data_IF_378740304768
#
_entry.id   IF_378740304768
#
_cell.length_a   1.000
_cell.length_b   1.000
_cell.length_c   1.000
_cell.angle_alpha   90.00
_cell.angle_beta   90.00
_cell.angle_gamma   90.00
#
_symmetry.space_group_name_H-M   'P 1'
#
loop_
_entity.id
_entity.type
_entity.pdbx_description
1 polymer ?
#
# COMPACT_ATOMS: atom_id res chain seq x y z
N UNK A 1 -25.21 -3.07 7.04
CA UNK A 1 -24.94 -3.73 6.83
C UNK A 1 -23.49 -4.31 8.10
N UNK A 2 -22.93 -5.24 8.52
CA UNK A 2 -22.03 -5.21 9.22
C UNK A 2 -20.76 -6.09 8.51
N UNK A 3 -19.96 -5.27 8.21
CA UNK A 3 -18.55 -5.81 7.32
C UNK A 3 -17.34 -5.75 8.23
N UNK A 4 -16.74 -6.93 8.47
CA UNK A 4 -15.25 -7.06 8.42
C UNK A 4 -14.57 -6.84 7.61
N UNK A 5 -13.48 -6.02 7.99
CA UNK A 5 -12.37 -5.35 7.00
C UNK A 5 -11.04 -6.09 8.06
N UNK A 6 -9.96 -6.51 7.52
CA UNK A 6 -8.98 -7.50 7.95
C UNK A 6 -7.73 -7.02 6.73
N UNK A 7 -6.81 -6.32 7.97
CA UNK A 7 -5.69 -5.89 7.41
C UNK A 7 -4.41 -6.28 8.68
N UNK A 8 -4.20 -7.76 8.77
CA UNK A 8 -3.34 -8.77 9.58
C UNK A 8 -2.42 -7.64 9.74
N UNK A 9 -0.91 -7.21 8.49
CA UNK A 9 0.07 -7.08 8.54
C UNK A 9 0.35 -5.51 8.94
N UNK A 10 -0.72 -4.38 8.95
CA UNK A 10 -0.33 -3.66 9.23
C UNK A 10 -1.45 -2.34 9.45
N UNK A 11 -1.68 -2.10 11.08
CA UNK A 11 -2.46 -1.00 11.31
C UNK A 11 -2.60 0.07 10.11
N UNK A 12 -4.14 0.43 9.68
CA UNK A 12 -4.71 1.22 8.40
C UNK A 12 -4.28 2.61 9.34
N UNK A 13 -5.13 2.74 10.54
CA UNK A 13 -5.23 3.99 11.25
C UNK A 13 -3.53 4.33 12.07
N UNK A 14 -3.61 5.67 11.91
CA UNK A 14 -1.96 6.22 12.53
C UNK A 14 -1.43 7.05 11.62
N UNK A 15 -0.29 7.69 11.65
CA UNK A 15 0.76 8.21 10.80
C UNK A 15 1.23 7.22 9.77
N UNK A 16 0.32 7.93 8.81
CA UNK A 16 0.81 7.32 7.09
C UNK A 16 1.58 8.21 7.04
N UNK A 17 2.90 7.58 6.59
CA UNK A 17 4.29 7.82 6.22
C UNK A 17 5.46 7.87 6.70
N UNK A 18 5.00 6.79 8.03
CA UNK A 18 5.81 6.12 8.72
C UNK A 18 6.11 4.60 8.50
N UNK A 19 7.79 3.85 8.31
CA UNK A 19 7.55 2.71 8.19
C UNK A 19 7.13 2.18 7.02
N UNK A 20 6.44 0.90 7.10
CA UNK A 20 5.80 0.10 5.87
C UNK A 20 4.49 0.68 5.99
N UNK A 21 3.95 1.77 6.31
CA UNK A 21 2.60 2.64 5.94
C UNK A 21 2.32 3.76 4.68
N UNK A 22 2.17 3.18 3.80
CA UNK A 22 1.97 2.76 2.43
C UNK A 22 0.30 3.15 2.10
N UNK A 23 0.74 2.96 0.69
CA UNK A 23 -0.89 3.33 -0.16
C UNK A 23 -1.78 2.22 0.14
N UNK A 24 -1.46 0.77 0.67
CA UNK A 24 -2.76 0.06 1.45
C UNK A 24 -2.99 1.18 2.60
N UNK A 25 -2.49 0.91 3.59
CA UNK A 25 -3.08 1.65 4.99
C UNK A 25 -4.14 2.85 4.42
N UNK A 26 -3.43 4.11 3.10
CA UNK A 26 -4.57 4.81 2.94
C UNK A 26 -5.92 4.66 2.75
N UNK A 27 -5.84 3.12 1.65
CA UNK A 27 -6.74 2.53 1.40
C UNK A 27 -7.76 2.16 1.74
N UNK A 28 -7.01 1.15 3.17
CA UNK A 28 -8.03 0.85 3.74
C UNK A 28 -8.27 2.04 4.84
N UNK A 29 -7.92 2.75 5.24
CA UNK A 29 -8.68 3.78 5.88
C UNK A 29 -9.67 4.68 5.03
N UNK A 30 -9.20 5.21 4.17
CA UNK A 30 -10.22 5.65 3.17
C UNK A 30 -11.71 5.22 2.84
N UNK A 31 -11.57 3.79 2.35
CA UNK A 31 -12.68 2.83 2.11
C UNK A 31 -13.19 2.64 3.64
N UNK A 32 -12.83 2.52 4.72
CA UNK A 32 -13.33 2.06 6.02
C UNK A 32 -14.35 3.38 6.43
N UNK A 33 -13.68 4.50 5.81
CA UNK A 33 -14.15 5.93 6.76
C UNK A 33 -15.54 5.94 5.58
N UNK A 34 -15.60 5.63 4.43
CA UNK A 34 -16.82 6.06 3.54
C UNK A 34 -17.53 4.40 3.87
N UNK A 35 -17.49 3.38 4.00
CA UNK A 35 -18.24 2.19 4.06
C UNK A 35 -18.97 2.50 5.57
N UNK A 36 -18.26 3.27 6.50
CA UNK A 36 -19.28 3.14 7.79
C UNK A 36 -20.07 4.55 8.19
N UNK A 37 -20.11 5.25 6.77
CA UNK A 37 -21.19 6.22 6.86
C UNK A 37 -22.59 5.60 6.70
N UNK A 38 -22.55 4.55 5.74
CA UNK A 38 -24.14 3.73 5.78
C UNK A 38 -23.63 1.80 6.60
N UNK A 39 -22.76 1.72 7.09
CA UNK A 39 -22.49 0.33 7.29
C UNK A 39 -21.89 0.77 8.83
N UNK A 40 -22.17 -0.79 9.65
CA UNK A 40 -21.20 -1.01 10.62
C UNK A 40 -19.90 -1.50 9.59
N UNK A 41 -18.95 -1.04 10.62
CA UNK A 41 -17.60 -1.40 9.59
C UNK A 41 -16.69 -1.64 10.99
N UNK A 42 -15.77 -2.97 11.40
CA UNK A 42 -14.62 -3.40 12.16
C UNK A 42 -13.65 -3.80 11.40
N UNK A 43 -12.61 -2.85 11.51
CA UNK A 43 -11.46 -3.01 10.73
C UNK A 43 -10.27 -3.92 12.05
N UNK A 44 -9.80 -5.03 11.84
CA UNK A 44 -8.83 -5.56 13.08
C UNK A 44 -7.83 -5.72 12.04
N UNK A 45 -6.56 -5.71 13.05
CA UNK A 45 -5.23 -5.70 12.66
C UNK A 45 -4.29 -6.50 13.72
N UNK A 46 -3.27 -7.46 13.51
CA UNK A 46 -2.64 -8.17 14.53
C UNK A 46 -1.32 -6.67 15.06
N UNK A 47 -0.78 -6.04 14.32
CA UNK A 47 0.26 -4.71 14.35
C UNK A 47 -0.45 -3.81 15.70
N UNK A 48 0.36 -3.60 16.62
CA UNK A 48 0.37 -3.39 17.83
C UNK A 48 -0.19 -1.71 17.62
N UNK A 49 -1.17 -1.08 17.71
CA UNK A 49 -1.55 -0.04 17.20
C UNK A 49 -3.23 0.70 18.85
N UNK A 50 -3.55 1.61 18.85
CA UNK A 50 -4.41 2.19 19.59
C UNK A 50 -5.88 1.71 18.83
N UNK A 51 -6.39 0.97 19.99
CA UNK A 51 -7.93 0.52 19.21
C UNK A 51 -8.90 1.89 19.49
N UNK A 52 -10.41 1.79 18.87
CA UNK A 52 -10.91 3.05 18.24
C UNK A 52 -12.57 2.69 17.96
N UNK A 53 -13.62 3.60 18.62
CA UNK A 53 -14.89 3.78 18.61
C UNK A 53 -14.92 5.35 17.81
N UNK A 54 -15.53 5.06 16.25
CA UNK A 54 -15.90 6.49 15.87
C UNK A 54 -17.11 6.16 15.27
N UNK A 55 -18.22 6.63 15.43
CA UNK A 55 -19.70 6.52 14.87
C UNK A 55 -19.97 5.03 14.49
N UNK A 56 -19.67 4.37 13.23
CA UNK A 56 -20.18 3.37 12.87
C UNK A 56 -18.69 2.31 12.85
N UNK A 57 -17.83 3.09 12.57
CA UNK A 57 -16.34 2.66 12.34
C UNK A 57 -15.37 2.13 14.01
N UNK A 58 -15.46 0.64 14.12
CA UNK A 58 -14.58 0.53 15.01
C UNK A 58 -12.80 -0.53 14.17
N UNK A 59 -11.74 0.53 15.04
CA UNK A 59 -10.79 -0.48 14.61
C UNK A 59 -10.35 -1.00 15.99
N UNK A 60 -9.72 -2.13 15.48
CA UNK A 60 -9.33 -3.01 16.65
C UNK A 60 -7.89 -3.65 16.58
N UNK A 61 -6.80 -3.43 17.25
CA UNK A 61 -5.50 -4.40 16.88
C UNK A 61 -5.47 -5.41 18.09
N UNK A 62 -5.55 -5.98 17.88
CA UNK A 62 -5.32 -7.80 18.84
C UNK A 62 -3.44 -7.54 19.28
N UNK A 63 -2.60 -6.76 18.97
CA UNK A 63 -1.15 -6.05 19.52
C UNK A 63 -0.59 -7.99 19.43
N UNK A 64 -0.16 -8.27 18.45
CA UNK A 64 0.25 -9.44 18.25
C UNK A 64 1.95 -9.18 17.70
N UNK A 65 2.65 -7.73 17.46
CA UNK A 65 3.59 -7.74 16.89
C UNK A 65 3.52 -6.09 16.40
N UNK A 66 5.09 -5.56 16.79
CA UNK A 66 5.63 -3.96 16.58
C UNK A 66 5.60 -3.97 14.81
N UNK A 67 5.43 -2.71 14.75
CA UNK A 67 5.22 -2.41 13.24
C UNK A 67 6.58 -2.88 12.38
N UNK A 68 7.80 -2.94 13.01
CA UNK A 68 8.82 -2.61 12.62
C UNK A 68 9.27 -4.33 11.88
N UNK A 69 8.60 -5.16 12.28
CA UNK A 69 8.76 -7.24 11.96
C UNK A 69 8.81 -6.59 9.76
N UNK A 70 9.47 -7.81 9.68
CA UNK A 70 9.32 -7.50 7.94
C UNK A 70 8.31 -8.46 8.11
N UNK A 71 7.50 -8.56 6.79
CA UNK A 71 6.34 -9.23 6.25
C UNK A 71 5.82 -10.72 6.30
N UNK A 72 7.14 -11.45 6.54
CA UNK A 72 8.09 -12.41 6.42
C UNK A 72 7.96 -13.24 8.21
N UNK A 73 8.42 -12.15 8.66
CA UNK A 73 8.31 -12.93 10.21
C UNK A 73 6.96 -12.08 10.79
N UNK A 74 5.75 -11.62 10.19
CA UNK A 74 4.57 -11.25 10.33
C UNK A 74 3.69 -12.68 10.37
N UNK A 75 4.20 -13.77 9.11
CA UNK A 75 3.78 -14.44 9.03
C UNK A 75 3.31 -15.24 9.93
N UNK A 76 4.47 -15.38 10.72
CA UNK A 76 4.54 -16.48 11.98
C UNK A 76 3.30 -16.62 12.99
N UNK A 77 2.74 -15.38 13.14
CA UNK A 77 1.71 -14.94 13.75
C UNK A 77 0.04 -15.51 13.35
N UNK A 78 0.20 -15.68 11.68
CA UNK A 78 -1.22 -16.18 11.95
C UNK A 78 -2.34 -16.41 12.38
N UNK A 79 -1.34 -18.04 12.91
CA UNK A 79 -2.50 -18.53 13.45
C UNK A 79 -2.92 -17.52 15.19
N UNK A 80 -2.39 -17.78 15.56
CA UNK A 80 -2.24 -16.52 17.21
C UNK A 80 -3.37 -15.59 16.80
N UNK A 81 -3.36 -14.85 15.88
CA UNK A 81 -4.15 -13.72 15.12
C UNK A 81 -5.82 -14.76 15.01
N UNK A 82 -6.11 -15.64 13.95
CA UNK A 82 -7.16 -16.60 13.86
C UNK A 82 -7.52 -16.59 15.00
N UNK A 83 -6.93 -17.43 16.44
CA UNK A 83 -7.05 -17.77 17.46
C UNK A 83 -7.81 -16.31 18.33
N UNK A 84 -7.27 -15.32 18.55
CA UNK A 84 -7.59 -14.43 18.99
C UNK A 84 -8.84 -13.64 18.21
N UNK A 85 -9.19 -13.83 17.00
CA UNK A 85 -10.11 -13.22 16.60
C UNK A 85 -11.67 -14.19 16.91
N UNK A 86 -11.25 -15.52 16.72
CA UNK A 86 -12.53 -16.39 17.35
C UNK A 86 -12.78 -15.85 18.87
N UNK A 87 -11.84 -15.43 20.03
CA UNK A 87 -11.84 -15.19 20.88
C UNK A 87 -12.52 -13.49 21.88
N UNK A 88 -12.19 -12.51 20.29
CA UNK A 88 -12.06 -10.98 21.05
C UNK A 88 -13.17 -10.74 20.11
N UNK A 89 -14.04 -11.36 18.61
CA UNK A 89 -14.71 -10.50 17.94
C UNK A 89 -15.63 -11.61 17.74
N UNK A 90 -17.37 -11.13 17.61
CA UNK A 90 -17.71 -11.39 17.15
C UNK A 90 -18.20 -12.01 15.71
N UNK A 91 -17.28 -12.82 15.44
CA UNK A 91 -17.37 -13.20 13.59
C UNK A 91 -19.07 -13.64 13.34
N UNK A 92 -19.60 -14.48 14.12
CA UNK A 92 -20.72 -14.82 13.84
C UNK A 92 -22.23 -13.79 12.98
N UNK A 93 -21.71 -12.78 13.30
CA UNK A 93 -22.40 -11.42 13.47
C UNK A 93 -22.20 -10.62 12.37
N UNK A 94 -21.14 -10.65 10.97
CA UNK A 94 -20.34 -9.85 9.66
C UNK A 94 -21.77 -10.71 9.00
N UNK A 95 -21.78 -9.80 8.30
CA UNK A 95 -22.46 -9.98 6.39
C UNK A 95 -21.47 -10.52 5.68
N UNK A 96 -20.33 -9.64 5.71
CA UNK A 96 -19.72 -9.82 4.31
C UNK A 96 -18.05 -9.71 5.13
N UNK A 97 -16.80 -10.39 5.02
CA UNK A 97 -15.43 -10.61 5.28
C UNK A 97 -14.81 -9.70 3.88
N UNK A 98 -14.07 -8.63 3.95
CA UNK A 98 -13.16 -8.23 3.18
C UNK A 98 -11.79 -7.79 3.69
N UNK A 99 -10.73 -8.61 2.88
CA UNK A 99 -9.09 -8.96 3.20
C UNK A 99 -8.65 -7.91 2.63
N UNK A 100 -7.91 -7.36 2.37
CA UNK A 100 -6.63 -6.35 2.04
C UNK A 100 -4.90 -7.25 2.52
N UNK A 101 -4.88 -7.64 1.31
CA UNK A 101 -3.04 -8.57 0.87
C UNK A 101 -3.37 -9.95 1.10
N UNK A 102 -2.69 -10.47 1.37
CA UNK A 102 -2.26 -12.28 0.59
C UNK A 102 -2.66 -12.85 1.96
N UNK A 103 -2.06 -12.43 3.40
CA UNK A 103 -1.98 -12.54 4.80
C UNK A 103 -3.43 -12.62 5.47
N UNK A 104 -3.68 -11.38 5.33
CA UNK A 104 -5.52 -11.40 5.42
C UNK A 104 -5.96 -11.94 4.82
N UNK A 105 -6.03 -12.30 3.54
CA UNK A 105 -6.75 -13.12 2.65
C UNK A 105 -6.44 -14.32 2.85
N UNK A 106 -5.16 -15.54 4.05
CA UNK A 106 -6.11 -16.30 4.14
C UNK A 106 -6.67 -16.36 5.23
N UNK A 107 -6.45 -15.52 6.58
CA UNK A 107 -7.28 -15.61 7.72
C UNK A 107 -8.79 -15.34 7.15
N UNK A 108 -8.93 -14.27 6.22
CA UNK A 108 -10.53 -14.00 5.69
C UNK A 108 -11.20 -15.23 4.97
N UNK A 109 -10.42 -15.88 4.67
CA UNK A 109 -10.91 -17.50 4.18
C UNK A 109 -11.26 -18.49 4.76
N UNK A 110 -10.69 -18.48 5.91
CA UNK A 110 -10.90 -19.85 7.10
C UNK A 110 -11.96 -19.39 7.46
N UNK A 111 -12.34 -18.05 8.02
CA UNK A 111 -13.24 -17.16 8.86
C UNK A 111 -14.84 -17.47 7.44
N UNK A 112 -14.37 -16.91 6.47
CA UNK A 112 -15.60 -17.47 5.51
C UNK A 112 -16.46 -18.33 5.06
N UNK A 113 -15.56 -19.12 5.71
CA UNK A 113 -15.56 -20.81 5.46
C UNK A 113 -16.60 -21.56 6.43
N UNK A 114 -15.89 -20.88 7.75
CA UNK A 114 -16.27 -21.31 9.03
C UNK A 114 -17.15 -21.03 9.18
N UNK A 115 -18.02 -19.86 9.01
CA UNK A 115 -19.06 -19.11 9.13
C UNK A 115 -20.25 -18.75 7.90
N UNK A 116 -19.50 -19.49 6.79
CA UNK A 116 -20.65 -19.19 5.69
C UNK A 116 -20.86 -17.86 5.29
N UNK A 117 -20.00 -16.97 5.07
CA UNK A 117 -20.17 -15.64 4.76
C UNK A 117 -19.26 -15.06 3.84
N UNK A 118 -19.34 -14.39 2.61
CA UNK A 118 -19.19 -13.98 1.75
C UNK A 118 -17.88 -13.46 1.67
N UNK A 119 -16.64 -13.72 0.64
CA UNK A 119 -15.49 -13.59 0.82
C UNK A 119 -15.25 -12.24 0.09
N UNK A 120 -14.93 -10.90 0.17
CA UNK A 120 -14.05 -10.18 -0.85
C UNK A 120 -12.83 -9.89 -0.57
N UNK A 121 -12.23 -10.20 -1.60
CA UNK A 121 -10.53 -10.01 -1.27
C UNK A 121 -9.88 -8.81 -2.33
N UNK A 122 -9.02 -7.98 -2.04
CA UNK A 122 -8.52 -6.70 -2.75
C UNK A 122 -6.89 -7.09 -2.17
N UNK A 123 -5.95 -7.47 -3.15
CA UNK A 123 -4.67 -8.04 -3.29
C UNK A 123 -3.26 -6.97 -2.89
N UNK A 124 -3.89 -5.82 -3.40
CA UNK A 124 -2.98 -4.18 -3.30
C UNK A 124 -1.41 -4.60 -3.92
N UNK A 125 -0.92 -5.91 -3.40
CA UNK A 125 0.22 -5.72 -4.99
C UNK A 125 0.11 -7.71 -4.85
N UNK A 126 0.87 -8.00 -6.33
CA UNK A 126 0.60 -9.69 -6.40
C UNK A 126 2.15 -9.99 -6.32
N UNK A 127 2.00 -11.78 -5.56
CA UNK A 127 3.47 -12.45 -5.57
C UNK A 127 4.53 -12.26 -6.85
N UNK A 128 3.90 -12.37 -8.36
CA UNK A 128 4.61 -12.58 -9.80
C UNK A 128 5.24 -10.95 -9.73
N UNK A 129 5.31 -9.93 -9.25
CA UNK A 129 6.17 -8.91 -9.53
C UNK A 129 7.06 -8.65 -8.36
N UNK A 130 7.36 -9.42 -7.50
CA UNK A 130 8.40 -9.59 -6.48
C UNK A 130 9.73 -10.07 -6.77
N UNK A 131 10.83 -9.45 -6.84
CA UNK A 131 12.26 -9.78 -7.27
C UNK A 131 12.37 -10.84 -6.69
N UNK A 132 12.82 -12.02 -7.42
CA UNK A 132 12.85 -13.75 -6.83
C UNK A 132 11.54 -14.48 -7.00
N UNK A 133 10.94 -14.48 -7.74
CA UNK A 133 9.19 -15.02 -7.50
C UNK A 133 9.41 -15.95 -6.54
N UNK A 134 8.21 -15.16 -5.26
CA UNK A 134 7.43 -16.18 -4.24
C UNK A 134 6.58 -17.15 -4.58
N UNK A 135 7.04 -18.30 -5.09
CA UNK A 135 5.97 -19.62 -5.20
C UNK A 135 4.79 -19.82 -4.32
N UNK A 136 5.59 -19.71 -3.19
CA UNK A 136 4.49 -20.07 -1.75
C UNK A 136 3.44 -18.66 -1.53
N UNK A 137 3.77 -17.78 -2.19
CA UNK A 137 3.07 -16.84 -1.89
C UNK A 137 2.27 -16.55 -3.01
N UNK A 138 2.34 -17.04 -4.35
CA UNK A 138 1.83 -17.28 -5.39
C UNK A 138 0.76 -17.99 -5.23
N UNK A 139 1.19 -19.30 -4.59
CA UNK A 139 0.22 -20.09 -4.74
C UNK A 139 -1.10 -19.76 -3.26
N UNK A 140 -0.63 -19.28 -2.32
CA UNK A 140 -1.53 -18.60 -1.41
C UNK A 140 -2.58 -17.70 -2.23
N UNK A 141 -2.10 -16.49 -2.93
CA UNK A 141 -2.77 -15.74 -3.66
C UNK A 141 -3.97 -16.61 -4.73
N UNK A 142 -3.41 -17.43 -5.45
CA UNK A 142 -4.64 -18.72 -6.02
C UNK A 142 -5.73 -19.22 -5.23
N UNK A 143 -5.05 -19.84 -4.15
CA UNK A 143 -6.37 -20.40 -3.59
C UNK A 143 -7.33 -19.24 -2.55
N UNK A 144 -6.41 -18.29 -2.02
CA UNK A 144 -7.88 -17.35 -1.70
C UNK A 144 -7.87 -16.79 -2.41
N UNK A 145 -7.84 -16.21 -4.18
CA UNK A 145 -8.69 -15.89 -5.26
C UNK A 145 -9.68 -17.07 -5.73
N UNK A 146 -9.65 -18.34 -5.52
CA UNK A 146 -10.20 -19.49 -5.81
C UNK A 146 -11.50 -19.18 -5.06
N UNK A 147 -11.05 -18.92 -3.49
CA UNK A 147 -12.09 -18.86 -2.51
C UNK A 147 -12.89 -17.58 -2.44
N UNK A 148 -12.60 -16.44 -3.05
CA UNK A 148 -12.81 -15.51 -2.81
C UNK A 148 -14.66 -15.05 -3.76
N UNK A 149 -15.39 -14.61 -3.37
CA UNK A 149 -16.96 -14.60 -4.10
C UNK A 149 -16.70 -13.09 -4.74
N UNK A 150 -15.69 -12.30 -4.41
CA UNK A 150 -15.33 -11.08 -5.06
C UNK A 150 -13.95 -10.89 -4.81
N UNK A 151 -13.18 -10.65 -6.17
CA UNK A 151 -12.28 -10.02 -5.96
C UNK A 151 -11.84 -8.39 -6.74
N UNK A 152 -11.45 -7.79 -5.94
CA UNK A 152 -11.71 -6.10 -6.15
C UNK A 152 -9.79 -5.95 -6.67
N UNK A 153 -9.67 -5.51 -8.20
CA UNK A 153 -8.81 -4.80 -8.89
C UNK A 153 -8.74 -2.82 -8.87
N UNK A 154 -7.54 -2.63 -8.93
CA UNK A 154 -7.37 -1.38 -8.72
C UNK A 154 -7.12 -0.93 -10.07
N UNK A 155 -7.04 -1.75 -11.38
CA UNK A 155 -6.77 -1.24 -12.60
C UNK A 155 -6.66 -2.56 -13.53
N UNK A 156 -7.06 -2.01 -14.97
CA UNK A 156 -6.88 -2.76 -16.13
C UNK A 156 -5.70 -4.10 -16.05
N UNK A 157 -5.00 -3.34 -15.89
CA UNK A 157 -3.51 -4.16 -15.95
C UNK A 157 -3.19 -5.65 -15.10
N UNK A 158 -3.67 -4.67 -14.01
CA UNK A 158 -3.88 -5.63 -12.40
C UNK A 158 -4.87 -7.06 -12.50
N UNK A 159 -6.21 -6.69 -13.16
CA UNK A 159 -7.02 -8.16 -14.03
C UNK A 159 -6.44 -8.71 -14.66
N UNK A 160 -5.85 -7.92 -15.95
CA UNK A 160 -5.00 -8.96 -16.81
C UNK A 160 -4.23 -9.44 -16.04
N UNK A 161 -3.39 -9.21 -15.22
CA UNK A 161 -2.13 -10.38 -14.51
C UNK A 161 -2.51 -11.37 -13.72
N UNK A 162 -3.63 -10.55 -13.13
CA UNK A 162 -4.51 -11.84 -12.13
C UNK A 162 -5.16 -13.03 -13.00
N UNK A 163 -6.19 -12.58 -14.56
CA UNK A 163 -6.24 -13.60 -15.29
C UNK A 163 -5.29 -14.59 -15.89
N UNK A 164 -4.45 -14.09 -15.88
CA UNK A 164 -3.76 -14.90 -16.59
C UNK A 164 -2.53 -15.98 -15.96
N UNK A 165 -2.71 -15.23 -14.18
CA UNK A 165 -1.26 -16.35 -13.29
C UNK A 165 -1.83 -16.80 -12.59
N UNK A 166 -2.88 -16.26 -11.99
CA UNK A 166 -3.19 -17.10 -10.94
C UNK A 166 -5.09 -17.67 -11.10
N UNK A 167 -5.19 -18.01 -12.39
CA UNK A 167 -6.69 -18.87 -12.74
C UNK A 167 -7.53 -18.44 -11.96
N UNK A 168 -7.75 -17.10 -11.80
CA UNK A 168 -9.34 -16.61 -10.99
C UNK A 168 -10.32 -16.37 -12.04
N UNK A 169 -11.56 -16.64 -11.66
CA UNK A 169 -12.39 -16.39 -12.39
C UNK A 169 -13.13 -15.07 -12.68
N UNK A 170 -13.04 -14.93 -14.08
CA UNK A 170 -13.06 -13.66 -14.20
C UNK A 170 -15.14 -12.59 -14.00
N UNK A 171 -15.90 -13.16 -13.96
CA UNK A 171 -17.04 -13.33 -13.27
C UNK A 171 -16.73 -12.65 -11.82
N UNK A 172 -16.28 -13.00 -10.64
CA UNK A 172 -16.16 -12.77 -9.50
C UNK A 172 -14.55 -11.22 -9.59
N UNK A 173 -14.76 -10.54 -10.69
CA UNK A 173 -13.39 -9.26 -10.94
C UNK A 173 -13.95 -8.26 -10.96
N UNK A 174 -14.13 -7.71 -10.20
CA UNK A 174 -14.76 -6.21 -10.16
C UNK A 174 -13.52 -4.98 -9.83
N UNK A 175 -13.31 -4.43 -10.54
CA UNK A 175 -12.34 -3.49 -11.11
C UNK A 175 -13.03 -2.29 -10.10
N UNK A 176 -11.95 -1.67 -9.28
CA UNK A 176 -11.97 -0.61 -7.94
C UNK A 176 -11.28 0.34 -8.21
N UNK A 177 -10.89 1.60 -9.06
CA UNK A 177 -10.26 2.14 -9.05
C UNK A 177 -10.13 2.96 -8.02
N UNK A 178 -8.59 3.30 -7.39
CA UNK A 178 -8.48 3.86 -6.00
C UNK A 178 -8.90 5.23 -6.44
N UNK A 179 -9.61 5.89 -5.51
CA UNK A 179 -9.84 7.73 -5.23
C UNK A 179 -8.47 8.10 -4.89
N UNK A 180 -8.44 9.85 -5.06
CA UNK A 180 -8.08 10.84 -4.34
C UNK A 180 -8.15 11.64 -3.58
N UNK A 181 -8.00 12.24 -2.10
CA UNK A 181 -8.65 13.52 -1.59
C UNK A 181 -8.72 14.42 -2.30
N UNK A 182 -10.12 14.45 -2.73
CA UNK A 182 -9.82 16.14 -3.16
C UNK A 182 -9.58 17.57 -2.57
N UNK A 183 -10.08 17.10 -0.96
CA UNK A 183 -9.99 18.27 0.10
C UNK A 183 -8.71 18.76 0.07
N UNK A 184 -7.42 17.69 0.05
CA UNK A 184 -6.01 17.14 0.27
C UNK A 184 -5.58 18.24 -1.23
N UNK A 185 -5.59 17.53 -2.03
CA UNK A 185 -5.26 17.26 -3.26
C UNK A 185 -5.71 18.21 -4.39
N UNK A 186 -5.94 19.48 -4.29
CA UNK A 186 -6.52 20.29 -5.05
C UNK A 186 -5.81 20.88 -5.90
N UNK A 187 -5.49 20.95 -7.05
CA UNK A 187 -4.53 22.17 -8.01
C UNK A 187 -4.80 23.52 -7.18
N UNK A 188 -3.85 24.31 -7.46
CA UNK A 188 -3.60 25.43 -7.13
C UNK A 188 -3.06 26.76 -8.06
N UNK A 189 -3.87 27.13 -9.06
CA UNK A 189 -3.68 27.61 -10.01
C UNK A 189 -2.99 28.93 -9.60
N UNK A 190 -3.17 30.00 -8.97
CA UNK A 190 -2.10 30.98 -8.29
C UNK A 190 -1.00 30.31 -7.92
N UNK A 191 -0.62 29.30 -7.44
CA UNK A 191 0.90 29.12 -7.35
C UNK A 191 1.96 29.02 -8.63
N UNK A 192 2.82 29.77 -8.97
CA UNK A 192 3.98 29.85 -10.26
C UNK A 192 4.63 28.59 -9.59
N UNK A 193 4.27 27.99 -10.86
CA UNK A 193 5.30 26.13 -10.93
C UNK A 193 6.79 26.69 -10.96
N UNK A 194 7.81 26.22 -10.28
CA UNK A 194 9.40 26.18 -10.28
C UNK A 194 9.93 25.19 -10.78
N UNK A 195 11.15 24.82 -11.36
CA UNK A 195 11.93 24.18 -11.91
C UNK A 195 12.24 23.22 -10.67
N UNK A 196 11.39 22.46 -10.22
CA UNK A 196 11.08 21.49 -8.93
C UNK A 196 10.77 20.57 -10.05
N UNK A 197 11.33 19.26 -9.88
CA UNK A 197 10.99 17.82 -10.32
C UNK A 197 10.67 17.05 -8.64
N UNK A 198 10.27 16.32 -8.79
CA UNK A 198 9.63 15.33 -7.38
C UNK A 198 9.32 13.64 -8.16
N UNK A 199 10.17 12.79 -7.20
CA UNK A 199 9.98 11.61 -6.89
C UNK A 199 9.90 10.82 -6.10
N UNK A 200 7.80 10.55 -5.93
CA UNK A 200 6.98 10.25 -4.66
C UNK A 200 7.38 8.74 -4.16
N UNK A 201 7.34 8.44 -3.21
CA UNK A 201 7.51 7.25 -3.17
C UNK A 201 8.79 6.25 -2.32
N UNK A 202 8.14 5.02 -1.45
CA UNK A 202 9.06 4.18 -0.86
C UNK A 202 10.54 3.98 -1.35
N UNK A 203 11.98 4.25 -0.61
CA UNK A 203 13.21 4.01 -1.28
C UNK A 203 13.10 2.16 -1.00
N UNK A 204 13.25 1.94 -2.68
CA UNK A 204 12.89 0.48 -3.09
C UNK A 204 13.28 0.41 -4.22
N UNK A 205 14.63 -1.24 -4.20
CA UNK A 205 14.53 -1.56 -6.09
C UNK A 205 13.84 -0.90 -7.11
N UNK A 206 12.53 -1.49 -6.63
CA UNK A 206 11.26 -1.44 -7.33
C UNK A 206 10.51 -0.50 -7.79
N UNK A 207 11.18 1.04 -6.84
CA UNK A 207 10.31 1.96 -7.49
C UNK A 207 11.18 2.63 -8.39
N UNK A 208 12.77 2.35 -8.65
CA UNK A 208 13.03 2.48 -9.81
C UNK A 208 13.73 3.76 -9.62
N UNK A 209 14.08 4.58 -8.36
CA UNK A 209 14.75 5.79 -8.38
C UNK A 209 16.12 5.90 -8.95
N UNK A 210 17.03 4.94 -8.98
CA UNK A 210 18.15 4.81 -9.59
C UNK A 210 17.48 5.01 -10.94
N UNK A 211 16.72 5.05 -11.99
CA UNK A 211 16.61 5.45 -13.17
C UNK A 211 16.31 6.94 -13.53
N UNK A 212 15.70 7.55 -12.34
CA UNK A 212 15.11 8.75 -12.02
C UNK A 212 16.79 9.74 -11.95
N UNK A 213 17.60 9.16 -11.10
CA UNK A 213 18.72 9.66 -11.24
C UNK A 213 19.75 10.07 -12.28
N UNK A 214 19.31 8.69 -13.06
CA UNK A 214 20.19 8.48 -14.68
C UNK A 214 19.76 9.43 -15.78
N UNK A 215 18.02 9.39 -15.27
CA UNK A 215 18.20 10.40 -16.20
C UNK A 215 18.10 11.96 -16.07
N UNK A 216 18.15 12.64 -14.68
CA UNK A 216 18.13 13.82 -14.14
C UNK A 216 19.99 14.29 -14.83
N UNK A 217 20.95 12.80 -14.66
CA UNK A 217 22.50 13.14 -14.84
C UNK A 217 21.85 13.72 -16.29
N UNK A 218 21.37 12.95 -17.44
CA UNK A 218 21.43 13.05 -19.01
C UNK A 218 20.71 14.64 -18.94
N UNK A 219 19.50 14.85 -18.47
CA UNK A 219 18.64 16.05 -18.47
C UNK A 219 19.46 17.51 -18.22
N UNK A 220 20.28 17.54 -17.35
CA UNK A 220 21.43 18.40 -17.02
C UNK A 220 21.99 18.82 -18.02
N UNK A 221 22.24 18.26 -18.77
CA UNK A 221 22.94 18.73 -20.44
C UNK A 221 22.41 19.44 -20.60
N UNK A 222 20.80 19.66 -20.98
CA UNK A 222 20.31 20.02 -21.65
C UNK A 222 19.88 21.55 -20.38
N UNK A 223 19.13 21.16 -19.61
CA UNK A 223 18.97 22.49 -18.66
C UNK A 223 19.31 22.11 -17.33
N UNK A 224 19.90 23.11 -17.09
CA UNK A 224 20.75 22.90 -15.79
C UNK A 224 20.22 23.52 -14.17
N UNK A 225 19.00 24.26 -14.79
CA UNK A 225 18.67 24.68 -13.40
C UNK A 225 17.30 24.15 -13.28
N UNK A 226 17.73 23.50 -12.37
CA UNK A 226 16.74 22.54 -11.35
C UNK A 226 16.79 22.13 -10.45
N UNK A 227 15.75 21.88 -9.35
CA UNK A 227 16.24 20.62 -8.07
C UNK A 227 14.98 19.62 -7.99
N UNK A 228 15.04 18.20 -7.76
CA UNK A 228 14.70 17.22 -7.72
C UNK A 228 15.00 16.47 -6.33
N UNK A 229 13.38 16.55 -5.72
CA UNK A 229 13.32 16.07 -4.51
C UNK A 229 13.26 14.66 -4.43
N UNK A 230 13.76 13.29 -3.79
CA UNK A 230 13.01 12.31 -3.62
C UNK A 230 12.35 12.26 -2.02
N UNK A 231 11.20 12.14 -1.93
CA UNK A 231 10.38 11.94 -1.08
C UNK A 231 9.82 10.25 -0.97
N UNK A 232 10.12 10.05 0.79
CA UNK A 232 10.06 8.66 1.22
C UNK A 232 11.06 8.42 1.80
N UNK A 233 11.06 7.56 2.89
CA UNK A 233 12.20 6.40 3.86
C UNK A 233 12.33 5.40 2.96
N UNK A 234 13.38 4.39 3.76
CA UNK A 234 13.74 3.11 2.94
C UNK A 234 12.90 2.51 3.51
N UNK A 235 12.17 0.81 2.66
CA UNK A 235 11.53 0.43 3.19
C UNK A 235 11.94 -1.41 2.76
N UNK A 236 11.83 -1.96 3.20
CA UNK A 236 11.52 -3.37 3.47
C UNK A 236 13.34 -3.33 4.01
N UNK A 237 13.62 -5.33 3.79
CA UNK A 237 15.01 -5.78 4.02
C UNK A 237 16.17 -4.69 3.37
N UNK A 238 16.62 -4.27 2.02
CA UNK A 238 17.42 -3.71 1.80
C UNK A 238 17.01 -2.21 1.30
N UNK A 239 16.22 -1.68 1.99
CA UNK A 239 15.81 0.03 1.87
C UNK A 239 16.95 0.60 2.02
N UNK A 240 17.35 0.62 3.48
CA UNK A 240 18.72 1.57 3.62
C UNK A 240 19.51 1.23 3.12
N UNK A 241 20.29 0.20 2.67
CA UNK A 241 21.42 -0.31 1.98
C UNK A 241 21.17 0.70 0.30
N UNK A 242 20.21 0.25 -0.42
CA UNK A 242 20.20 1.12 -1.74
C UNK A 242 19.59 2.37 -1.47
N UNK A 243 19.09 2.99 -0.03
CA UNK A 243 19.15 5.04 -0.39
C UNK A 243 20.53 5.28 -0.40
N UNK A 244 21.53 4.08 0.31
CA UNK A 244 22.87 4.77 0.35
C UNK A 244 23.41 3.91 -0.98
N UNK A 245 23.02 3.50 -1.60
CA UNK A 245 23.87 3.47 -3.14
C UNK A 245 22.91 4.15 -3.91
N UNK A 246 21.74 5.14 -3.40
CA UNK A 246 21.45 6.11 -4.20
C UNK A 246 22.22 7.40 -4.34
N UNK A 247 22.89 7.80 -2.62
CA UNK A 247 22.81 8.80 -2.36
C UNK A 247 24.65 8.80 -3.00
N UNK A 248 25.67 8.05 -3.02
CA UNK A 248 26.65 7.18 -3.51
C UNK A 248 26.58 7.69 -5.02
N UNK A 249 25.37 7.22 -5.70
CA UNK A 249 24.95 7.59 -7.32
C UNK A 249 25.03 9.02 -7.20
N UNK A 250 24.12 9.37 -6.68
CA UNK A 250 24.34 11.30 -6.57
C UNK A 250 25.73 11.63 -6.40
N UNK A 251 26.66 11.50 -5.77
CA UNK A 251 28.15 11.99 -5.46
C UNK A 251 28.74 11.53 -6.83
N UNK A 252 28.69 10.35 -7.27
CA UNK A 252 29.55 9.97 -8.16
C UNK A 252 29.53 10.56 -9.21
N UNK A 253 28.19 11.07 -9.61
CA UNK A 253 27.49 11.96 -10.99
C UNK A 253 27.36 13.38 -10.45
N UNK A 254 27.97 13.99 -9.15
CA UNK A 254 28.12 15.08 -8.86
C UNK A 254 26.97 16.00 -9.16
N UNK A 255 25.51 15.28 -8.42
CA UNK A 255 24.02 15.57 -8.67
C UNK A 255 23.56 16.15 -7.24
N UNK A 256 24.76 16.45 -6.23
CA UNK A 256 23.78 17.00 -5.05
C UNK A 256 23.71 18.93 -4.90
N UNK A 257 24.13 19.37 -6.19
CA UNK A 257 23.41 20.49 -6.09
C UNK A 257 21.65 20.32 -6.65
N UNK A 258 21.36 19.31 -7.88
CA UNK A 258 20.03 18.95 -7.91
C UNK A 258 19.36 17.88 -7.54
N UNK A 259 19.80 17.39 -6.38
CA UNK A 259 18.85 16.12 -6.05
C UNK A 259 19.44 16.28 -3.94
N UNK A 260 18.01 16.46 -3.79
CA UNK A 260 17.53 15.98 -2.33
C UNK A 260 16.90 15.36 -1.84
N UNK A 261 17.39 14.22 -0.94
CA UNK A 261 16.23 13.15 -0.54
C UNK A 261 15.91 13.55 0.72
N UNK A 262 14.21 13.56 0.78
CA UNK A 262 13.26 13.84 2.23
C UNK A 262 13.18 12.46 2.29
N UNK A 263 12.75 13.06 3.97
CA UNK A 263 11.77 11.65 4.49
C UNK A 263 10.33 11.84 3.90
N UNK A 264 9.70 10.96 4.79
CA UNK A 264 8.25 10.48 4.71
C UNK A 264 7.39 12.12 5.07
N UNK A 265 6.53 12.71 4.20
CA UNK A 265 6.71 13.86 4.00
C UNK A 265 4.67 13.75 4.70
N UNK A 266 4.26 14.83 4.88
CA UNK A 266 2.53 14.58 5.36
C UNK A 266 2.00 15.27 4.37
N UNK A 267 0.91 14.75 3.89
CA UNK A 267 0.22 15.04 2.48
C UNK A 267 -0.20 16.35 2.50
N UNK A 268 -0.41 16.89 3.05
CA UNK A 268 -0.26 19.06 2.88
C UNK A 268 0.80 19.11 2.42
N UNK A 269 1.73 18.64 2.74
CA UNK A 269 3.37 19.00 2.56
C UNK A 269 3.47 18.46 0.93
N UNK A 270 3.38 17.22 0.59
CA UNK A 270 3.61 16.72 -0.83
C UNK A 270 2.51 17.57 -1.58
N UNK A 271 1.51 17.72 -0.82
CA UNK A 271 0.25 18.64 -1.65
C UNK A 271 0.97 19.96 -2.37
N UNK A 272 1.73 20.55 -1.49
CA UNK A 272 2.37 22.17 -1.54
C UNK A 272 3.34 22.11 -2.57
N UNK A 273 4.13 20.72 -2.26
CA UNK A 273 5.75 20.73 -3.56
C UNK A 273 5.03 20.34 -4.54
N UNK A 274 3.77 19.39 -4.66
CA UNK A 274 3.50 19.24 -6.32
C UNK A 274 2.39 20.28 -6.93
N UNK A 275 1.66 21.36 -6.14
CA UNK A 275 1.43 22.32 -6.46
C UNK A 275 2.75 23.18 -7.28
N UNK A 276 3.88 23.35 -6.42
CA UNK A 276 5.03 23.73 -7.16
C UNK A 276 5.74 23.17 -8.07
N UNK A 277 5.92 22.32 -8.41
CA UNK A 277 6.34 21.21 -9.35
C UNK A 277 5.84 21.44 -10.65
N UNK A 278 7.42 21.11 -11.38
CA UNK A 278 7.15 21.24 -12.88
C UNK A 278 6.38 19.81 -13.01
N UNK A 279 7.06 18.97 -12.30
CA UNK A 279 7.35 17.48 -13.05
C UNK A 279 7.10 16.46 -11.56
N UNK A 280 6.47 15.32 -12.05
CA UNK A 280 6.26 14.51 -10.93
C UNK A 280 7.16 13.26 -12.03
N UNK A 281 7.64 12.54 -11.29
CA UNK A 281 8.67 11.34 -12.07
C UNK A 281 8.35 10.03 -11.46
N UNK A 282 8.13 8.73 -11.92
CA UNK A 282 8.00 7.45 -11.68
C UNK A 282 8.06 6.79 -12.73
N UNK A 283 9.21 6.30 -11.80
CA UNK A 283 10.20 5.30 -12.71
C UNK A 283 10.04 3.77 -12.10
N UNK A 284 8.64 3.15 -11.24
CA UNK A 284 8.43 2.01 -10.78
C UNK A 284 8.43 0.75 -11.80
N UNK A 285 8.99 -0.06 -11.76
CA UNK A 285 9.24 -1.26 -12.71
C UNK A 285 7.76 -2.03 -12.91
N UNK A 286 6.88 -2.04 -11.51
CA UNK A 286 6.19 -2.54 -11.58
C UNK A 286 4.77 -1.99 -10.61
N UNK A 287 3.87 -1.41 -10.70
CA UNK A 287 2.44 -1.16 -10.16
C UNK A 287 1.22 -1.79 -10.55
N UNK A 288 0.86 -2.07 -9.35
CA UNK A 288 -0.71 -2.68 -9.39
C UNK A 288 -1.80 -1.47 -9.86
N UNK A 289 -0.98 -0.57 -9.56
CA UNK A 289 -2.16 0.76 -9.54
C UNK A 289 -0.62 1.63 -9.40
N UNK A 290 -0.28 2.93 -10.52
CA UNK A 290 0.41 3.85 -10.89
C UNK A 290 0.29 5.33 -10.31
#
# INVERSE_FOLDING_TARGET
MKILQISFHTAPFGSAGKYDSGGLNIYVEKISDQLSKNNFVTVVTAEKAESFVKGNLEFKSLNLFDKDLSVEDKEIHLQEFINKLYESVDLESFDVVHTHYWLSGLVGKEIANKFNKPLVYTSHSLGIFLDGYNKERVDCEKIIMTSSDIITTSSLFEEEMILKNYNADSNKMKQITPGVDLEIFTPDSTIKRENIFLSIGRIQEQKGQIETIKFLDNFRKVENNFLCYFIGGPSGKSGSEYLEELKQTVQDLNLESHIEFLDNLPQTEIRDLLNKSKLLIHTSKFETFG
#
